data_IF_715215218558
#
_entry.id   IF_715215218558
#
_cell.length_a   1.000
_cell.length_b   1.000
_cell.length_c   1.000
_cell.angle_alpha   90.00
_cell.angle_beta   90.00
_cell.angle_gamma   90.00
#
_symmetry.space_group_name_H-M   'P 1'
#
loop_
_entity.id
_entity.type
_entity.pdbx_description
1 polymer ?
#
# COMPACT_ATOMS: atom_id res chain seq x y z
N UNK A 1 2.45 22.02 2.00
CA UNK A 1 1.61 20.74 0.82
C UNK A 1 2.71 19.97 0.39
N UNK A 2 3.85 19.69 1.54
CA UNK A 2 5.11 18.34 0.40
C UNK A 2 5.07 17.39 1.23
N UNK A 3 4.50 17.70 2.70
CA UNK A 3 4.29 16.40 3.88
C UNK A 3 3.30 15.09 3.11
N UNK A 4 2.22 15.93 2.77
CA UNK A 4 1.20 14.66 2.51
C UNK A 4 1.06 14.16 1.43
N UNK A 5 2.26 14.65 0.48
CA UNK A 5 2.32 13.85 -0.75
C UNK A 5 3.36 12.50 -1.01
N UNK A 6 4.36 12.86 0.60
CA UNK A 6 5.67 11.94 1.33
C UNK A 6 4.98 10.82 1.60
N UNK A 7 3.76 11.25 2.72
CA UNK A 7 3.36 10.11 3.20
C UNK A 7 2.20 9.02 2.04
N UNK A 8 1.62 9.73 1.30
CA UNK A 8 1.18 8.84 0.56
C UNK A 8 1.62 8.39 -0.11
N UNK A 9 3.18 8.37 -0.65
CA UNK A 9 3.94 8.08 -1.69
C UNK A 9 4.69 6.65 -0.73
N UNK A 10 4.63 6.72 0.31
CA UNK A 10 4.96 6.00 1.08
C UNK A 10 4.56 4.97 1.80
N UNK A 11 3.23 5.11 2.12
CA UNK A 11 2.24 4.26 2.38
C UNK A 11 1.33 3.81 1.83
N UNK A 12 0.80 4.56 0.34
CA UNK A 12 0.00 4.44 -0.56
C UNK A 12 0.54 4.04 -2.04
N UNK A 13 1.84 4.17 -2.18
CA UNK A 13 2.60 3.79 -3.07
C UNK A 13 2.84 2.03 -3.42
N UNK A 14 3.44 1.50 -2.71
CA UNK A 14 3.19 -0.24 -2.61
C UNK A 14 1.63 -1.09 -3.24
N UNK A 15 0.87 -0.15 -2.94
CA UNK A 15 -0.45 -0.38 -3.14
C UNK A 15 -0.88 0.32 -4.83
N UNK A 16 -0.75 1.14 -5.22
CA UNK A 16 -0.36 1.51 -6.95
C UNK A 16 0.37 1.00 -7.64
N UNK A 17 1.94 0.58 -7.09
CA UNK A 17 2.31 -0.46 -8.08
C UNK A 17 1.82 -1.90 -8.29
N UNK A 18 1.29 -2.64 -6.71
CA UNK A 18 0.50 -3.69 -7.08
C UNK A 18 -0.87 -3.66 -8.43
N UNK A 19 -1.67 -2.65 -7.94
CA UNK A 19 -2.37 -2.34 -8.84
C UNK A 19 -2.01 -2.13 -10.39
N UNK A 20 -1.29 -1.10 -10.36
CA UNK A 20 -0.41 -1.07 -11.92
C UNK A 20 0.29 -2.83 -12.18
N UNK A 21 0.55 -3.56 -11.41
CA UNK A 21 1.01 -4.68 -11.90
C UNK A 21 -0.05 -5.58 -12.74
N UNK A 22 -1.24 -5.82 -11.51
CA UNK A 22 -2.23 -6.45 -11.65
C UNK A 22 -3.22 -6.15 -12.90
N UNK A 23 -3.30 -5.19 -13.45
CA UNK A 23 -3.48 -4.44 -14.73
C UNK A 23 -5.16 -3.99 -14.53
N UNK A 24 -5.45 -3.92 -12.91
CA UNK A 24 -6.47 -3.20 -12.34
C UNK A 24 -7.44 -2.00 -12.98
N UNK A 25 -8.03 -2.12 -14.01
CA UNK A 25 -8.27 -1.06 -14.46
C UNK A 25 -8.53 -0.06 -13.82
N UNK A 26 -8.76 1.38 -14.90
CA UNK A 26 -9.32 2.59 -13.51
C UNK A 26 -10.67 2.74 -13.00
N UNK A 27 -11.40 1.62 -13.24
CA UNK A 27 -12.56 1.30 -13.43
C UNK A 27 -12.83 1.00 -11.46
N UNK A 28 -13.58 1.52 -10.40
CA UNK A 28 -13.85 1.74 -8.91
C UNK A 28 -13.11 1.57 -7.73
N UNK A 29 -12.67 -0.23 -8.78
CA UNK A 29 -11.88 -1.24 -7.70
C UNK A 29 -10.67 -0.79 -7.43
N UNK A 30 -10.14 0.09 -7.78
CA UNK A 30 -8.47 0.23 -8.14
C UNK A 30 -8.64 1.07 -6.40
N UNK A 31 -9.29 2.03 -6.17
CA UNK A 31 -9.00 2.57 -5.04
C UNK A 31 -9.23 1.49 -4.20
N UNK A 32 -9.78 0.58 -4.15
CA UNK A 32 -10.44 -0.28 -3.04
C UNK A 32 -9.62 -1.37 -2.65
N UNK A 33 -8.72 -2.14 -4.20
CA UNK A 33 -7.63 -2.74 -4.25
C UNK A 33 -6.51 -2.13 -3.41
N UNK A 34 -5.88 -0.61 -4.17
CA UNK A 34 -5.03 0.09 -2.91
C UNK A 34 -5.23 0.13 -1.85
N UNK A 35 -6.28 0.21 -1.39
CA UNK A 35 -6.21 0.31 -0.03
C UNK A 35 -6.41 -1.28 0.81
N UNK A 36 -6.82 -2.02 0.01
CA UNK A 36 -6.50 -3.43 0.20
C UNK A 36 -5.17 -3.95 0.39
N UNK A 37 -4.40 -3.86 -0.09
CA UNK A 37 -2.98 -4.22 -0.89
C UNK A 37 -2.12 -3.14 0.30
N UNK A 38 -2.45 -2.03 0.50
CA UNK A 38 -1.81 -1.26 1.37
C UNK A 38 -2.00 -1.19 3.36
N UNK A 39 -3.46 -1.84 3.54
CA UNK A 39 -3.28 -2.28 4.55
C UNK A 39 -2.77 -3.94 4.53
N UNK A 40 -2.78 -4.38 3.80
CA UNK A 40 -2.35 -6.02 4.01
C UNK A 40 -0.53 -5.75 3.71
N UNK A 41 0.28 -4.95 3.12
CA UNK A 41 1.47 -4.80 3.40
C UNK A 41 1.82 -4.59 4.23
N UNK A 42 1.60 -3.18 4.95
CA UNK A 42 1.46 -2.52 6.15
C UNK A 42 1.39 -3.70 7.57
N UNK A 43 0.27 -4.61 7.57
CA UNK A 43 0.18 -5.96 8.02
C UNK A 43 1.62 -6.81 8.56
N UNK A 44 1.58 -7.21 7.58
CA UNK A 44 2.85 -8.13 7.02
C UNK A 44 4.27 -7.63 7.71
N UNK A 45 4.24 -6.18 7.13
CA UNK A 45 5.54 -5.30 7.40
C UNK A 45 5.93 -5.39 9.06
N UNK A 46 4.68 -5.01 9.92
CA UNK A 46 4.55 -4.76 11.09
C UNK A 46 4.77 -6.60 12.16
N UNK A 47 4.32 -7.81 11.14
CA UNK A 47 4.12 -8.76 12.03
C UNK A 47 5.72 -9.06 11.42
N UNK A 48 6.35 -8.92 10.69
CA UNK A 48 7.87 -9.08 10.32
C UNK A 48 8.63 -8.57 11.27
N UNK A 49 8.24 -7.25 10.97
CA UNK A 49 9.24 -6.41 12.52
C UNK A 49 9.00 -7.23 14.18
N UNK A 50 7.96 -7.57 14.82
CA UNK A 50 7.76 -8.30 15.93
C UNK A 50 8.48 -9.46 15.62
N UNK A 51 8.22 -10.52 14.71
CA UNK A 51 9.39 -11.34 14.18
C UNK A 51 10.64 -11.64 14.88
N UNK A 52 11.21 -9.95 14.40
CA UNK A 52 12.83 -10.12 14.53
C UNK A 52 13.32 -9.30 15.75
N UNK A 53 12.78 -8.42 15.91
CA UNK A 53 12.78 -7.43 17.18
C UNK A 53 12.21 -8.21 18.36
N UNK A 54 11.14 -9.01 18.79
CA UNK A 54 10.94 -9.67 19.43
C UNK A 54 11.74 -11.10 19.87
#
# INVERSE_FOLDING_TARGET
MTMVKVIETIFLGPGDFCCNLLGVGQENNRDLVRMLINSFFWMAVGSIYMAIVV
#
